data_IF_112409125173
#
_entry.id   IF_112409125173
#
_cell.length_a   1.000
_cell.length_b   1.000
_cell.length_c   1.000
_cell.angle_alpha   90.00
_cell.angle_beta   90.00
_cell.angle_gamma   90.00
#
_symmetry.space_group_name_H-M   'P 1'
#
loop_
_entity.id
_entity.type
_entity.pdbx_description
1 polymer ?
#
# COMPACT_ATOMS: atom_id res chain seq x y z
N UNK A 1 13.97 -23.25 14.66
CA UNK A 1 12.82 -23.50 13.43
C UNK A 1 12.15 -23.77 14.68
N UNK A 2 10.98 -22.73 14.79
CA UNK A 2 9.90 -22.36 15.64
C UNK A 2 8.67 -22.86 14.92
N UNK A 3 8.03 -24.35 14.94
CA UNK A 3 6.95 -24.94 14.49
C UNK A 3 5.78 -23.72 14.49
N UNK A 4 5.68 -23.29 15.19
CA UNK A 4 5.09 -21.88 15.46
C UNK A 4 5.03 -20.74 14.15
N UNK A 5 6.46 -20.42 14.16
CA UNK A 5 6.71 -19.50 13.26
C UNK A 5 6.25 -19.95 12.25
N UNK A 6 6.97 -20.67 11.54
CA UNK A 6 6.34 -21.07 10.45
C UNK A 6 5.17 -21.38 9.92
N UNK A 7 4.11 -22.15 11.12
CA UNK A 7 3.06 -22.22 11.05
C UNK A 7 2.27 -20.40 10.56
N UNK A 8 2.63 -19.83 11.28
CA UNK A 8 1.91 -17.88 11.57
C UNK A 8 2.51 -17.59 9.80
N UNK A 9 3.53 -18.01 9.26
CA UNK A 9 4.29 -17.31 8.15
C UNK A 9 3.10 -18.24 7.01
N UNK A 10 2.85 -19.76 7.14
CA UNK A 10 2.09 -20.01 6.44
C UNK A 10 0.68 -19.67 6.46
N UNK A 11 0.10 -19.51 7.43
CA UNK A 11 -1.60 -19.11 7.27
C UNK A 11 -1.37 -17.52 6.83
N UNK A 12 -0.56 -16.63 7.50
CA UNK A 12 -0.70 -15.37 6.37
C UNK A 12 -0.36 -15.08 4.89
N UNK A 13 0.48 -16.22 4.44
CA UNK A 13 0.59 -16.09 3.06
C UNK A 13 -0.86 -16.43 2.66
N UNK A 14 -1.51 -17.55 3.31
CA UNK A 14 -2.43 -18.24 2.58
C UNK A 14 -3.80 -16.92 2.78
N UNK A 15 -3.98 -16.64 3.95
CA UNK A 15 -4.76 -15.61 4.02
C UNK A 15 -4.59 -14.59 3.35
N UNK A 16 -3.16 -13.73 2.86
CA UNK A 16 -2.97 -12.98 1.51
C UNK A 16 -3.59 -13.15 0.20
N UNK A 17 -3.71 -14.46 -0.10
CA UNK A 17 -3.95 -14.89 -1.23
C UNK A 17 -5.40 -14.42 -1.33
N UNK A 18 -5.92 -15.16 -0.39
CA UNK A 18 -7.41 -15.14 -0.11
C UNK A 18 -8.03 -13.50 -0.15
N UNK A 19 -7.04 -13.07 0.62
CA UNK A 19 -7.55 -11.33 0.30
C UNK A 19 -7.46 -10.46 -0.98
N UNK A 20 -6.25 -10.94 -1.78
CA UNK A 20 -6.61 -10.45 -2.91
C UNK A 20 -7.27 -10.92 -4.09
N UNK A 21 -7.77 -12.07 -4.10
CA UNK A 21 -8.92 -12.73 -4.54
C UNK A 21 -10.59 -11.93 -4.10
N UNK A 22 -10.43 -12.02 -3.27
CA UNK A 22 -11.79 -10.69 -2.57
C UNK A 22 -11.46 -9.27 -3.08
N UNK A 23 -10.53 -8.67 -2.66
CA UNK A 23 -10.29 -7.22 -3.60
C UNK A 23 -10.63 -7.74 -5.31
N UNK A 24 -10.07 -8.60 -5.79
CA UNK A 24 -10.34 -8.83 -7.20
C UNK A 24 -12.01 -8.77 -7.53
N UNK A 25 -12.44 -9.60 -6.77
CA UNK A 25 -14.45 -9.47 -6.79
C UNK A 25 -15.22 -8.58 -6.74
N UNK A 26 -14.32 -7.87 -5.40
CA UNK A 26 -14.94 -6.59 -5.27
C UNK A 26 -14.48 -5.45 -6.05
N UNK A 27 -13.46 -5.44 -6.65
CA UNK A 27 -13.08 -4.26 -7.78
C UNK A 27 -14.09 -4.70 -8.81
N UNK A 28 -14.20 -5.80 -9.16
CA UNK A 28 -15.05 -6.44 -10.18
C UNK A 28 -16.64 -5.89 -10.14
N UNK A 29 -17.01 -5.73 -8.72
CA UNK A 29 -18.43 -5.67 -8.29
C UNK A 29 -18.60 -3.98 -8.49
N UNK A 30 -17.51 -3.00 -8.41
CA UNK A 30 -17.65 -1.71 -8.13
C UNK A 30 -17.81 -1.20 -9.79
N UNK A 31 -17.12 -2.21 -10.14
CA UNK A 31 -16.63 -1.84 -11.94
C UNK A 31 -18.13 -1.56 -12.83
N UNK A 32 -19.07 -3.04 -11.89
CA UNK A 32 -20.36 -3.36 -12.69
C UNK A 32 -21.85 -2.43 -11.55
N UNK A 33 -21.29 -1.68 -11.15
CA UNK A 33 -22.02 -0.98 -10.24
C UNK A 33 -23.04 -1.97 -9.22
N UNK A 34 -22.40 -2.93 -8.99
CA UNK A 34 -23.25 -3.91 -7.90
C UNK A 34 -22.69 -3.76 -6.45
N UNK A 35 -23.61 -4.20 -5.81
CA UNK A 35 -23.52 -3.95 -4.62
C UNK A 35 -22.56 -5.30 -4.32
N UNK A 36 -21.04 -4.04 -3.18
CA UNK A 36 -20.27 -5.05 -2.48
C UNK A 36 -19.90 -5.44 -1.15
N UNK A 37 -21.15 -4.83 -0.40
CA UNK A 37 -21.23 -4.66 0.98
C UNK A 37 -21.19 -6.05 1.65
N UNK A 38 -21.26 -7.17 1.35
CA UNK A 38 -20.91 -8.99 1.53
C UNK A 38 -19.03 -8.63 1.10
N UNK A 39 -18.72 -8.76 0.27
CA UNK A 39 -17.23 -8.88 0.08
C UNK A 39 -16.54 -7.87 0.49
N UNK A 40 -17.01 -6.72 0.63
CA UNK A 40 -16.31 -5.57 2.01
C UNK A 40 -16.44 -6.50 3.16
N UNK A 41 -17.29 -6.88 3.63
CA UNK A 41 -17.75 -7.31 5.19
C UNK A 41 -16.53 -8.11 5.07
N UNK A 42 -16.05 -9.10 4.15
CA UNK A 42 -15.28 -10.18 4.51
C UNK A 42 -14.05 -9.91 4.33
N UNK A 43 -13.83 -9.02 3.41
CA UNK A 43 -12.97 -7.94 3.56
C UNK A 43 -12.15 -7.85 5.08
N UNK A 44 -13.17 -7.36 5.81
CA UNK A 44 -12.99 -6.41 6.91
C UNK A 44 -13.06 -7.77 7.97
N UNK A 45 -13.54 -8.71 8.03
CA UNK A 45 -13.13 -10.33 8.93
C UNK A 45 -11.61 -10.54 8.57
N UNK A 46 -11.05 -10.62 7.63
CA UNK A 46 -9.84 -11.50 7.28
C UNK A 46 -8.77 -10.43 7.49
N UNK A 47 -9.30 -8.81 7.37
CA UNK A 47 -8.09 -8.50 7.76
C UNK A 47 -7.61 -7.86 9.34
N UNK A 48 -9.22 -8.41 10.12
CA UNK A 48 -8.86 -8.95 11.57
C UNK A 48 -8.40 -10.19 12.23
N UNK A 49 -8.58 -10.90 11.31
CA UNK A 49 -7.70 -12.54 11.13
C UNK A 49 -6.04 -12.21 11.17
N UNK A 50 -5.95 -11.09 9.83
CA UNK A 50 -4.71 -10.75 9.64
C UNK A 50 -3.56 -9.98 10.29
N UNK A 51 -4.55 -9.43 11.55
CA UNK A 51 -4.13 -8.33 12.55
C UNK A 51 -3.27 -8.91 13.69
N UNK A 52 -4.11 -10.38 14.10
CA UNK A 52 -4.11 -11.05 15.39
C UNK A 52 -2.58 -11.51 14.88
N UNK A 53 -2.36 -12.40 13.55
CA UNK A 53 -1.23 -12.73 13.54
C UNK A 53 -0.14 -12.61 13.28
N UNK A 54 -0.06 -11.29 12.54
CA UNK A 54 0.83 -10.36 12.87
C UNK A 54 1.19 -10.22 13.69
N UNK A 55 0.08 -9.97 14.88
CA UNK A 55 0.84 -9.55 16.10
C UNK A 55 1.56 -10.37 16.90
N UNK A 56 1.13 -11.73 16.88
CA UNK A 56 1.57 -13.45 17.00
C UNK A 56 3.04 -13.27 17.02
N UNK A 57 2.97 -13.30 15.36
CA UNK A 57 4.47 -13.36 14.62
C UNK A 57 5.71 -12.32 15.48
N UNK A 58 5.26 -10.89 15.47
CA UNK A 58 5.65 -9.61 16.55
C UNK A 58 6.11 -10.21 18.03
N UNK A 59 5.47 -10.43 18.96
CA UNK A 59 5.74 -11.27 19.77
C UNK A 59 6.72 -12.46 19.94
N UNK A 60 6.44 -13.25 18.96
CA UNK A 60 7.54 -14.39 18.34
C UNK A 60 8.95 -13.56 17.94
N UNK A 61 9.08 -12.71 17.57
CA UNK A 61 10.37 -11.63 17.27
C UNK A 61 10.68 -12.12 15.79
N UNK A 62 9.82 -12.85 14.89
CA UNK A 62 10.05 -12.71 13.41
C UNK A 62 9.61 -11.26 13.37
N UNK A 63 10.05 -11.04 12.52
CA UNK A 63 10.57 -8.99 11.76
C UNK A 63 10.62 -9.61 10.34
N UNK A 64 11.01 -10.65 9.40
CA UNK A 64 11.18 -10.68 8.04
C UNK A 64 10.52 -10.65 7.56
N UNK A 65 10.26 -10.08 6.01
CA UNK A 65 8.64 -9.59 5.75
C UNK A 65 8.20 -10.75 4.58
N UNK A 66 7.00 -11.24 4.78
CA UNK A 66 6.38 -12.46 4.55
C UNK A 66 5.90 -11.96 2.51
N UNK A 67 6.63 -12.66 1.75
CA UNK A 67 6.57 -12.24 0.43
C UNK A 67 5.64 -13.08 -0.16
N UNK A 68 4.46 -12.68 -0.72
CA UNK A 68 3.64 -13.19 -1.33
C UNK A 68 3.75 -12.45 -2.68
N UNK A 69 3.87 -13.44 -3.92
CA UNK A 69 4.15 -13.10 -5.43
C UNK A 69 3.32 -12.35 -5.75
N UNK A 70 3.44 -11.39 -6.48
CA UNK A 70 2.33 -10.06 -7.01
C UNK A 70 1.65 -8.96 -5.66
N UNK A 71 2.45 -9.19 -4.74
CA UNK A 71 1.52 -8.44 -3.49
C UNK A 71 2.57 -7.02 -3.25
N UNK A 72 3.50 -7.55 -3.06
CA UNK A 72 4.83 -6.28 -2.90
C UNK A 72 4.96 -5.26 -4.34
N UNK A 73 3.70 -3.98 -3.73
CA UNK A 73 3.84 -3.15 -4.33
C UNK A 73 4.23 -1.84 -3.66
N UNK A 74 5.66 -1.71 -3.89
CA UNK A 74 5.98 -0.75 -2.58
C UNK A 74 5.30 0.78 -3.22
N UNK A 75 4.30 1.07 -2.90
CA UNK A 75 3.45 2.34 -3.20
C UNK A 75 4.23 3.53 -2.17
N UNK A 76 5.22 3.64 -1.70
CA UNK A 76 6.00 4.69 -1.32
C UNK A 76 6.50 5.01 -2.59
N UNK A 77 6.68 5.93 -3.21
CA UNK A 77 7.44 6.49 -4.04
C UNK A 77 9.06 6.97 -3.29
N UNK A 78 10.03 6.44 -3.67
CA UNK A 78 11.16 7.08 -2.89
C UNK A 78 11.26 8.64 -3.10
N UNK A 79 11.19 9.13 -2.16
CA UNK A 79 11.23 10.62 -1.76
C UNK A 79 12.02 11.33 -2.93
N UNK A 80 12.67 11.62 -4.18
CA UNK A 80 13.43 11.97 -4.81
C UNK A 80 13.37 13.35 -3.98
N UNK A 81 14.88 13.40 -3.43
CA UNK A 81 15.41 14.91 -2.98
C UNK A 81 14.71 15.62 -4.03
N UNK A 82 14.21 16.96 -3.89
CA UNK A 82 14.19 17.82 -4.96
C UNK A 82 15.35 18.62 -5.13
N UNK A 83 16.02 18.35 -5.92
CA UNK A 83 17.31 19.23 -6.03
C UNK A 83 16.70 20.59 -6.01
N UNK A 84 16.98 21.52 -5.08
CA UNK A 84 17.19 22.73 -5.35
C UNK A 84 17.85 23.42 -6.77
N UNK A 85 16.93 23.69 -7.43
CA UNK A 85 17.61 24.43 -8.83
C UNK A 85 17.74 26.02 -8.11
N UNK A 86 18.74 26.75 -8.30
CA UNK A 86 18.72 27.70 -7.78
C UNK A 86 18.32 28.88 -8.54
N UNK A 87 17.56 29.84 -8.38
CA UNK A 87 16.17 30.65 -8.70
C UNK A 87 17.29 31.73 -9.77
N UNK A 88 16.39 31.24 -10.94
CA UNK A 88 17.07 31.99 -11.60
C UNK A 88 16.12 33.64 -11.92
N UNK A 89 16.69 34.24 -11.48
CA UNK A 89 16.28 35.94 -11.52
C UNK A 89 16.01 36.28 -12.89
N UNK A 90 14.80 36.14 -13.06
CA UNK A 90 14.31 36.79 -14.40
C UNK A 90 14.17 38.84 -14.01
N UNK A 91 15.68 38.56 -14.40
CA UNK A 91 15.84 40.66 -14.95
C UNK A 91 14.65 41.19 -15.34
N UNK A 92 13.36 41.65 -14.96
CA UNK A 92 12.77 42.49 -15.14
C UNK A 92 13.43 43.75 -16.34
N UNK A 93 12.78 44.22 -17.51
CA UNK A 93 13.66 45.20 -18.43
C UNK A 93 12.55 46.43 -17.39
N UNK A 94 13.36 47.46 -17.91
CA UNK A 94 12.60 48.98 -17.11
C UNK A 94 11.60 49.08 -18.88
N UNK A 95 10.05 49.43 -17.71
CA UNK A 95 9.39 49.70 -18.50
C UNK A 95 9.64 51.25 -19.20
N UNK A 96 9.58 51.13 -20.49
CA UNK A 96 10.27 52.74 -21.66
C UNK A 96 8.94 53.79 -20.47
N UNK A 97 9.59 54.66 -20.33
CA UNK A 97 8.59 56.11 -20.26
C UNK A 97 8.48 56.90 -21.51
N UNK A 98 7.12 56.49 -21.86
CA UNK A 98 6.81 57.05 -23.34
C UNK A 98 6.78 59.11 -22.61
N UNK A 99 7.69 59.46 -23.13
CA UNK A 99 7.46 61.08 -23.02
C UNK A 99 6.46 61.65 -24.42
N UNK A 100 5.82 62.59 -24.02
CA UNK A 100 4.82 63.49 -24.72
C UNK A 100 5.75 64.69 -25.51
#
# INVERSE_FOLDING_TARGET
MDNRINEIRRQVRALRVSMMEAEAIMRGQINRGEDCAFVAGDMIKMRTVMSRLVEERAVLGDREPILVSGGFISRRPKAERPIALPPFKRRLMPVAVRAR
#
